data_IF_545712054861
#
_entry.id   IF_545712054861
#
_cell.length_a   1.000
_cell.length_b   1.000
_cell.length_c   1.000
_cell.angle_alpha   90.00
_cell.angle_beta   90.00
_cell.angle_gamma   90.00
#
_symmetry.space_group_name_H-M   'P 1'
#
loop_
_entity.id
_entity.type
_entity.pdbx_description
1 polymer ?
#
# COMPACT_ATOMS: atom_id res chain seq x y z
N UNK A 1 -35.53 -13.48 -24.44
CA UNK A 1 -33.80 -13.53 -24.50
C UNK A 1 -33.71 -12.23 -23.53
N UNK A 2 -34.33 -10.95 -24.18
CA UNK A 2 -33.64 -9.32 -23.86
C UNK A 2 -33.95 -9.34 -22.26
N UNK A 3 -35.15 -10.02 -21.26
CA UNK A 3 -34.90 -9.66 -20.00
C UNK A 3 -33.89 -10.48 -19.61
N UNK A 4 -33.03 -11.45 -19.68
CA UNK A 4 -32.37 -12.30 -19.23
C UNK A 4 -31.27 -11.31 -19.17
N UNK A 5 -30.43 -10.82 -20.02
CA UNK A 5 -29.33 -9.94 -19.27
C UNK A 5 -29.28 -8.53 -19.20
N UNK A 6 -30.78 -8.37 -19.29
CA UNK A 6 -30.67 -7.04 -18.18
C UNK A 6 -31.27 -7.78 -16.92
N UNK A 7 -31.82 -8.40 -16.65
CA UNK A 7 -32.01 -8.69 -15.05
C UNK A 7 -30.42 -9.65 -14.24
N UNK A 8 -29.62 -9.87 -15.39
CA UNK A 8 -28.05 -10.30 -15.09
C UNK A 8 -26.92 -9.65 -14.52
N UNK A 9 -27.46 -7.94 -15.60
CA UNK A 9 -27.12 -6.57 -15.19
C UNK A 9 -27.43 -5.91 -13.88
N UNK A 10 -28.72 -6.14 -13.15
CA UNK A 10 -29.32 -5.41 -12.64
C UNK A 10 -28.76 -6.09 -11.18
N UNK A 11 -28.59 -7.80 -11.33
CA UNK A 11 -28.15 -8.52 -10.54
C UNK A 11 -26.48 -7.86 -9.75
N UNK A 12 -25.83 -8.02 -10.66
CA UNK A 12 -24.09 -8.03 -10.54
C UNK A 12 -24.07 -5.95 -10.42
N UNK A 13 -25.13 -5.29 -10.78
CA UNK A 13 -25.04 -4.05 -10.37
C UNK A 13 -25.49 -4.25 -8.69
N UNK A 14 -26.53 -4.64 -8.27
CA UNK A 14 -26.90 -4.93 -7.31
C UNK A 14 -25.72 -5.38 -6.14
N UNK A 15 -25.27 -5.95 -6.20
CA UNK A 15 -24.04 -6.69 -5.26
C UNK A 15 -22.95 -6.00 -5.66
N UNK A 16 -22.48 -5.38 -6.27
CA UNK A 16 -21.41 -4.07 -6.63
C UNK A 16 -21.91 -2.82 -5.71
N UNK A 17 -23.38 -2.31 -5.46
CA UNK A 17 -24.06 -1.24 -4.67
C UNK A 17 -23.59 -2.05 -3.18
N UNK A 18 -23.86 -3.13 -3.25
CA UNK A 18 -23.69 -3.80 -1.73
C UNK A 18 -22.77 -3.97 -1.23
N UNK A 19 -21.60 -4.26 -1.80
CA UNK A 19 -20.25 -4.37 -1.67
C UNK A 19 -20.00 -3.05 -1.15
N UNK A 20 -19.89 -1.90 -1.62
CA UNK A 20 -19.76 -0.69 -1.74
C UNK A 20 -20.10 0.18 -0.32
N UNK A 21 -21.74 -0.59 0.15
CA UNK A 21 -22.37 0.52 0.90
C UNK A 21 -21.54 -0.12 2.38
N UNK A 22 -21.41 -1.88 2.14
CA UNK A 22 -20.35 -2.30 3.48
C UNK A 22 -19.27 -1.28 3.57
N UNK A 23 -18.84 -1.32 2.62
CA UNK A 23 -17.18 -0.76 2.61
C UNK A 23 -17.14 0.82 3.30
N UNK A 24 -18.34 1.52 2.66
CA UNK A 24 -18.66 2.69 3.42
C UNK A 24 -18.83 2.92 4.76
N UNK A 25 -19.72 1.90 5.43
CA UNK A 25 -19.93 1.35 6.72
C UNK A 25 -18.70 1.28 7.50
N UNK A 26 -17.37 -0.12 6.90
CA UNK A 26 -16.11 0.28 7.61
C UNK A 26 -15.43 1.53 7.71
N UNK A 27 -15.33 2.14 6.32
CA UNK A 27 -14.73 3.63 6.47
C UNK A 27 -15.33 4.43 7.29
N UNK A 28 -16.83 4.45 7.69
CA UNK A 28 -17.05 5.41 9.18
C UNK A 28 -16.89 5.09 10.07
N UNK A 29 -16.57 3.70 10.43
CA UNK A 29 -16.54 3.70 11.85
C UNK A 29 -14.68 4.23 12.51
N UNK A 30 -14.07 4.20 11.25
CA UNK A 30 -12.60 4.76 11.66
C UNK A 30 -11.86 3.80 11.25
N UNK A 31 -10.38 4.14 11.27
CA UNK A 31 -9.52 3.39 11.12
C UNK A 31 -8.54 3.76 12.62
N UNK A 32 -7.96 2.77 13.07
CA UNK A 32 -7.10 3.26 14.80
C UNK A 32 -6.15 4.15 14.26
N UNK A 33 -5.73 5.33 14.68
CA UNK A 33 -4.76 5.86 14.41
C UNK A 33 -3.24 5.43 15.41
N UNK A 34 -2.78 5.32 14.30
CA UNK A 34 -1.19 5.14 14.55
C UNK A 34 -0.54 6.06 15.36
N UNK A 35 -0.15 5.37 16.86
CA UNK A 35 0.56 6.84 17.55
C UNK A 35 1.95 6.56 17.29
N UNK A 36 2.42 7.30 16.80
CA UNK A 36 3.92 6.86 16.25
C UNK A 36 4.76 7.64 17.50
N UNK A 37 4.21 7.87 18.70
CA UNK A 37 4.94 8.49 19.30
C UNK A 37 5.47 7.45 20.70
N UNK A 38 4.86 6.24 20.78
CA UNK A 38 4.49 4.96 21.21
C UNK A 38 5.29 3.90 20.54
N UNK A 39 5.98 4.44 19.45
CA UNK A 39 6.87 3.20 18.49
C UNK A 39 8.09 3.61 18.88
N UNK A 40 8.79 2.31 19.15
CA UNK A 40 10.19 2.03 19.45
C UNK A 40 10.98 2.87 18.19
N UNK A 41 10.77 2.03 16.82
CA UNK A 41 11.34 1.93 15.65
C UNK A 41 10.75 2.22 14.82
N UNK A 42 10.30 3.14 14.15
CA UNK A 42 9.80 3.43 12.42
C UNK A 42 10.15 2.92 11.63
N UNK A 43 9.85 1.81 11.44
CA UNK A 43 9.97 1.07 9.85
C UNK A 43 9.24 2.12 8.61
N UNK A 44 10.06 2.55 7.56
CA UNK A 44 9.86 3.20 6.58
C UNK A 44 10.23 2.41 5.40
N UNK A 45 8.94 1.92 4.54
CA UNK A 45 9.02 1.47 3.45
C UNK A 45 9.92 2.53 2.30
N UNK A 46 10.01 2.08 1.05
CA UNK A 46 10.49 2.84 -0.05
C UNK A 46 10.43 1.75 -1.56
N UNK A 47 9.48 2.35 -1.68
CA UNK A 47 8.34 1.52 -2.64
C UNK A 47 8.91 2.35 -4.11
N UNK A 48 9.90 1.97 -5.04
CA UNK A 48 10.69 2.63 -6.46
C UNK A 48 9.38 2.29 -6.95
N UNK A 49 8.13 0.92 -7.21
CA UNK A 49 7.81 0.83 -8.83
C UNK A 49 8.51 0.62 -9.31
N UNK A 50 8.04 1.44 -10.62
CA UNK A 50 8.95 1.33 -12.47
C UNK A 50 9.01 2.35 -12.70
N UNK A 51 10.02 1.90 -13.89
CA UNK A 51 10.25 3.36 -14.94
C UNK A 51 11.50 4.12 -14.37
N UNK A 52 11.26 5.44 -14.28
CA UNK A 52 12.39 5.65 -13.27
C UNK A 52 12.14 5.88 -12.01
N UNK A 53 11.20 5.52 -11.08
CA UNK A 53 10.35 5.33 -9.54
C UNK A 53 11.89 4.83 -8.87
N UNK A 54 12.36 3.50 -9.19
CA UNK A 54 13.40 3.50 -8.58
C UNK A 54 14.30 3.98 -8.40
N UNK A 55 14.82 4.91 -9.35
CA UNK A 55 16.10 6.03 -9.20
C UNK A 55 15.45 7.04 -8.17
N UNK A 56 14.06 7.92 -8.57
CA UNK A 56 13.65 8.78 -7.77
C UNK A 56 13.49 8.26 -6.22
N UNK A 57 13.52 7.41 -6.01
CA UNK A 57 13.09 6.84 -4.50
C UNK A 57 14.45 6.54 -4.01
N UNK A 58 15.67 6.00 -4.52
CA UNK A 58 16.72 6.08 -3.91
C UNK A 58 17.60 7.27 -3.40
N UNK A 59 17.03 8.10 -4.52
CA UNK A 59 17.82 9.68 -4.51
C UNK A 59 16.80 10.38 -3.40
N UNK A 60 15.58 10.20 -2.95
CA UNK A 60 14.73 10.17 -1.88
C UNK A 60 15.21 9.82 -0.25
N UNK A 61 15.12 8.22 -1.05
CA UNK A 61 15.85 7.65 0.26
C UNK A 61 17.01 8.20 0.73
N UNK A 62 18.70 8.77 0.17
CA UNK A 62 19.98 9.28 0.24
C UNK A 62 19.52 10.98 0.71
N UNK A 63 18.60 11.73 0.70
CA UNK A 63 17.96 12.70 1.43
C UNK A 63 17.29 12.72 2.42
N UNK A 64 16.51 11.57 2.76
CA UNK A 64 15.84 11.09 4.41
C UNK A 64 17.19 10.87 5.04
N UNK A 65 18.00 10.01 4.75
CA UNK A 65 19.14 9.39 5.85
C UNK A 65 19.82 10.64 6.21
N UNK A 66 19.99 11.51 5.54
CA UNK A 66 20.54 12.87 5.69
C UNK A 66 19.84 13.11 6.79
N UNK A 67 18.40 13.64 6.34
CA UNK A 67 17.49 14.79 7.31
C UNK A 67 17.35 13.88 8.56
N UNK A 68 17.56 12.41 8.88
CA UNK A 68 17.27 11.71 9.43
C UNK A 68 18.38 11.10 10.18
N UNK A 69 19.47 11.51 10.12
CA UNK A 69 20.76 11.18 10.61
C UNK A 69 20.69 10.54 12.04
N UNK A 70 20.35 11.66 12.95
CA UNK A 70 20.56 11.41 14.65
C UNK A 70 19.14 10.43 14.49
N UNK A 71 18.05 10.45 13.83
CA UNK A 71 16.87 8.99 14.03
C UNK A 71 17.69 7.85 13.60
N UNK A 72 18.38 7.74 12.55
CA UNK A 72 18.70 6.11 12.18
C UNK A 72 19.79 6.48 13.39
N UNK A 73 20.89 6.53 13.99
CA UNK A 73 21.77 6.46 14.69
C UNK A 73 21.33 6.58 16.33
N UNK A 74 19.99 6.48 16.69
CA UNK A 74 19.68 6.14 17.70
C UNK A 74 18.31 5.02 17.41
N UNK A 75 18.48 4.93 16.32
CA UNK A 75 17.85 3.00 15.91
C UNK A 75 16.72 3.77 15.73
N UNK A 76 15.92 4.64 16.07
CA UNK A 76 14.81 4.91 15.91
C UNK A 76 14.04 5.01 14.31
N UNK A 77 14.31 5.21 13.19
CA UNK A 77 13.87 4.58 12.21
C UNK A 77 14.35 3.84 11.20
N UNK A 78 14.00 2.74 10.91
CA UNK A 78 14.40 1.90 9.78
C UNK A 78 14.12 1.86 8.53
N UNK A 79 14.82 1.98 7.26
CA UNK A 79 14.27 1.65 5.80
C UNK A 79 13.92 0.55 5.42
N UNK A 80 12.98 0.32 4.60
CA UNK A 80 12.77 -1.43 4.20
C UNK A 80 12.51 -0.94 2.32
N UNK A 81 13.44 -1.61 1.95
CA UNK A 81 13.18 -1.31 0.55
C UNK A 81 12.62 -2.78 -0.05
N UNK A 82 11.40 -2.30 -0.82
CA UNK A 82 10.37 -3.07 -1.60
C UNK A 82 10.49 -2.25 -2.88
N UNK A 83 11.25 -3.83 -3.37
CA UNK A 83 12.01 -3.74 -4.92
C UNK A 83 11.08 -4.35 -5.85
N UNK A 84 9.87 -5.30 -5.37
CA UNK A 84 9.00 -6.25 -5.95
C UNK A 84 7.76 -6.07 -6.55
N UNK A 85 7.40 -4.81 -6.02
CA UNK A 85 5.92 -4.20 -6.53
C UNK A 85 6.47 -3.83 -8.20
N UNK A 86 6.93 -4.53 -9.19
CA UNK A 86 6.96 -4.22 -10.61
C UNK A 86 5.99 -4.79 -11.37
N UNK A 87 5.57 -3.94 -12.19
CA UNK A 87 4.75 -4.25 -13.98
C UNK A 87 4.62 -6.04 -13.83
N UNK A 88 6.06 -6.08 -14.03
CA UNK A 88 6.60 -7.75 -14.41
C UNK A 88 5.89 -9.07 -13.29
N UNK A 89 6.23 -8.56 -11.83
CA UNK A 89 5.70 -9.42 -10.73
C UNK A 89 4.39 -8.87 -11.07
N UNK A 90 4.11 -8.01 -10.91
CA UNK A 90 1.88 -7.95 -11.11
C UNK A 90 1.76 -8.54 -12.28
N UNK A 91 1.91 -8.43 -13.03
CA UNK A 91 1.57 -9.34 -14.30
C UNK A 91 1.33 -11.34 -14.03
N UNK A 92 2.56 -11.58 -13.73
CA UNK A 92 3.05 -12.52 -13.15
C UNK A 92 1.83 -13.31 -12.33
N UNK A 93 1.87 -12.67 -11.39
CA UNK A 93 0.49 -13.58 -10.49
C UNK A 93 -1.01 -12.89 -10.69
N UNK A 94 -1.03 -11.83 -11.69
CA UNK A 94 -2.26 -11.05 -12.20
C UNK A 94 -2.76 -10.64 -11.11
N UNK A 95 -2.33 -9.30 -10.08
CA UNK A 95 -2.75 -9.10 -9.10
C UNK A 95 -2.32 -7.36 -9.55
N UNK A 96 -3.01 -6.63 -8.84
CA UNK A 96 -2.21 -5.52 -9.19
C UNK A 96 -1.12 -4.86 -7.92
N UNK A 97 -1.21 -5.81 -6.85
CA UNK A 97 -0.26 -5.91 -5.18
C UNK A 97 -0.52 -7.47 -5.12
N UNK A 98 0.90 -7.92 -5.25
CA UNK A 98 1.40 -9.39 -4.89
C UNK A 98 0.94 -9.43 -3.58
N UNK A 99 0.22 -10.65 -2.94
CA UNK A 99 -0.07 -10.79 -1.65
C UNK A 99 1.42 -10.54 -0.96
N UNK A 100 2.77 -11.35 -1.31
CA UNK A 100 4.07 -11.20 -0.37
C UNK A 100 3.89 -9.69 -0.11
N UNK A 101 3.72 -9.00 -1.46
CA UNK A 101 4.52 -8.09 -1.58
C UNK A 101 3.51 -7.00 -0.55
N UNK A 102 2.07 -6.93 -0.43
CA UNK A 102 1.20 -6.08 0.84
C UNK A 102 1.38 -6.69 1.67
N UNK A 103 1.92 -7.69 2.18
CA UNK A 103 2.29 -8.05 4.09
C UNK A 103 3.34 -7.19 4.30
N UNK A 104 5.02 -7.24 3.11
CA UNK A 104 5.80 -6.60 3.66
C UNK A 104 5.39 -4.96 3.46
N UNK A 105 4.72 -4.40 2.39
CA UNK A 105 3.72 -3.22 2.57
C UNK A 105 3.28 -2.91 4.40
N UNK A 106 2.19 -3.81 4.37
CA UNK A 106 1.92 -4.18 6.21
C UNK A 106 2.89 -3.59 7.04
N UNK A 107 4.09 -4.28 7.21
CA UNK A 107 5.26 -4.36 8.13
C UNK A 107 5.69 -3.20 8.14
N UNK A 108 5.50 -1.69 7.40
CA UNK A 108 5.70 -0.69 7.39
C UNK A 108 5.05 0.27 8.06
N UNK A 109 5.19 1.47 8.92
CA UNK A 109 4.65 2.03 9.45
C UNK A 109 4.00 3.34 8.73
N UNK A 110 5.18 3.77 7.27
CA UNK A 110 4.94 4.69 6.62
C UNK A 110 5.88 4.26 5.20
N UNK A 111 5.10 4.53 4.26
CA UNK A 111 5.21 3.93 2.75
C UNK A 111 5.80 5.25 2.33
N UNK A 112 7.10 5.33 0.96
CA UNK A 112 7.24 6.18 0.06
C UNK A 112 7.11 5.48 -1.39
#
# INVERSE_FOLDING_TARGET
>A
MSNNYIDKASEHFKQLLEDQLVRIQRMRQGEEKTNFTEIDTINIGIIGGDGIGPFIAAEAQRVLETLLSDQLSKGKISFRIIDDLTIENRAEVNQAIPDDVLEKIKQCHVTL
#
